data_IF_943029627004
#
_entry.id   IF_943029627004
#
_cell.length_a   1.000
_cell.length_b   1.000
_cell.length_c   1.000
_cell.angle_alpha   90.00
_cell.angle_beta   90.00
_cell.angle_gamma   90.00
#
_symmetry.space_group_name_H-M   'P 1'
#
loop_
_entity.id
_entity.type
_entity.pdbx_description
1 polymer ?
#
# COMPACT_ATOMS: atom_id res chain seq x y z
N UNK A 1 14.98 -10.37 -6.56
CA UNK A 1 13.85 -11.20 -7.54
C UNK A 1 12.99 -9.65 -6.77
N UNK A 2 12.84 -8.74 -7.76
CA UNK A 2 11.80 -7.22 -7.55
C UNK A 2 12.69 -6.42 -8.68
N UNK A 3 13.30 -6.74 -9.74
CA UNK A 3 14.25 -6.13 -10.50
C UNK A 3 13.93 -5.99 -12.14
N UNK A 4 12.91 -6.74 -12.06
CA UNK A 4 12.38 -6.62 -13.97
C UNK A 4 10.62 -6.60 -13.47
N UNK A 5 10.54 -5.74 -13.35
CA UNK A 5 8.95 -5.35 -13.73
C UNK A 5 9.04 -4.04 -14.09
N UNK A 6 8.92 -4.21 -15.98
CA UNK A 6 9.25 -2.88 -16.69
C UNK A 6 8.59 -1.36 -16.23
N UNK A 7 8.97 -0.86 -17.33
CA UNK A 7 8.73 0.70 -17.13
C UNK A 7 7.51 1.38 -17.07
N UNK A 8 6.33 1.22 -16.65
CA UNK A 8 5.13 1.24 -16.74
C UNK A 8 4.52 1.44 -15.64
N UNK A 9 4.68 1.17 -14.64
CA UNK A 9 3.53 0.70 -13.37
C UNK A 9 3.27 2.12 -12.78
N UNK A 10 2.26 2.64 -13.21
CA UNK A 10 1.64 3.97 -12.26
C UNK A 10 1.78 3.63 -10.57
N UNK A 11 1.30 2.53 -10.40
CA UNK A 11 0.37 2.11 -8.83
C UNK A 11 0.59 0.97 -8.62
N UNK A 12 0.56 0.51 -7.44
CA UNK A 12 0.54 -0.56 -6.57
C UNK A 12 -0.74 -0.41 -5.35
N UNK A 13 -1.51 -1.70 -5.92
CA UNK A 13 -2.71 -1.91 -5.24
C UNK A 13 -2.82 -2.81 -4.12
N UNK A 14 -2.60 -2.40 -2.78
CA UNK A 14 -2.64 -3.98 -1.72
C UNK A 14 -4.13 -4.26 -1.13
N UNK A 15 -4.82 -5.23 -1.39
CA UNK A 15 -6.07 -5.50 -0.50
C UNK A 15 -5.90 -6.19 0.90
N UNK A 16 -6.50 -5.86 1.71
CA UNK A 16 -6.71 -5.65 3.16
C UNK A 16 -7.89 -6.57 3.43
N UNK A 17 -8.67 -7.03 2.86
CA UNK A 17 -10.08 -7.09 2.97
C UNK A 17 -10.08 -8.24 3.35
N UNK A 18 -9.12 -9.00 3.72
CA UNK A 18 -8.74 -10.64 4.35
C UNK A 18 -8.04 -10.97 5.00
N UNK A 19 -7.53 -9.68 5.44
CA UNK A 19 -6.35 -9.33 6.57
C UNK A 19 -6.60 -8.51 7.76
N UNK A 20 -7.38 -9.69 9.12
CA UNK A 20 -7.97 -9.71 10.51
C UNK A 20 -6.69 -8.74 11.34
N UNK A 21 -5.62 -8.76 10.91
CA UNK A 21 -4.68 -8.40 11.85
C UNK A 21 -2.88 -8.00 11.05
N UNK A 22 -2.21 -7.52 11.82
CA UNK A 22 -0.53 -6.89 11.34
C UNK A 22 0.09 -7.29 12.80
N UNK A 23 1.06 -7.81 12.25
CA UNK A 23 2.24 -7.52 13.17
C UNK A 23 3.22 -6.85 12.75
N UNK A 24 4.12 -6.92 13.58
CA UNK A 24 5.29 -5.44 13.50
C UNK A 24 6.11 -6.11 12.10
N UNK A 25 6.02 -7.46 12.24
CA UNK A 25 7.25 -8.43 10.48
C UNK A 25 6.38 -7.90 9.61
N UNK A 26 5.01 -7.89 9.12
CA UNK A 26 4.40 -7.89 8.11
C UNK A 26 4.27 -6.22 7.92
N UNK A 27 4.13 -5.22 9.18
CA UNK A 27 4.21 -4.13 9.08
C UNK A 27 5.69 -3.62 8.27
N UNK A 28 6.47 -3.76 8.99
CA UNK A 28 7.69 -3.51 8.23
C UNK A 28 8.08 -3.99 7.11
N UNK A 29 7.81 -5.13 6.25
CA UNK A 29 7.56 -5.57 5.43
C UNK A 29 6.77 -4.47 4.44
N UNK A 30 5.53 -4.44 4.79
CA UNK A 30 4.59 -3.26 4.27
C UNK A 30 5.80 -2.06 4.14
N UNK A 31 6.24 -1.55 4.82
CA UNK A 31 7.03 -0.07 5.00
C UNK A 31 8.04 -0.01 4.26
N UNK A 32 8.61 -1.02 4.27
CA UNK A 32 10.53 -1.39 3.02
C UNK A 32 9.54 -1.25 1.74
N UNK A 33 8.34 -1.71 1.48
CA UNK A 33 7.90 -1.88 -0.18
C UNK A 33 7.71 -0.73 -0.01
N UNK A 34 6.66 0.19 0.41
CA UNK A 34 6.30 1.04 0.44
C UNK A 34 7.30 2.04 0.14
N UNK A 35 8.68 2.62 0.77
CA UNK A 35 9.94 3.01 0.63
C UNK A 35 10.43 2.77 -0.50
N UNK A 36 10.24 1.83 -0.93
CA UNK A 36 10.73 1.37 -2.49
C UNK A 36 10.39 1.64 -3.45
N UNK A 37 8.79 1.79 -3.23
CA UNK A 37 7.85 1.42 -4.45
C UNK A 37 8.22 3.34 -4.66
N UNK A 38 7.68 4.18 -3.47
CA UNK A 38 8.02 5.98 -3.61
C UNK A 38 9.63 6.34 -4.38
N UNK A 39 10.35 5.81 -3.63
CA UNK A 39 11.51 5.71 -4.47
C UNK A 39 11.63 5.19 -5.85
N UNK A 40 10.88 4.96 -6.36
CA UNK A 40 10.94 4.47 -7.90
C UNK A 40 9.43 5.11 -8.84
N UNK A 41 9.12 6.04 -8.15
CA UNK A 41 7.95 6.75 -8.40
C UNK A 41 6.81 6.09 -8.58
N UNK A 42 6.55 5.18 -7.98
CA UNK A 42 5.66 3.97 -7.65
C UNK A 42 4.20 4.39 -6.72
N UNK A 43 3.12 4.85 -7.14
CA UNK A 43 2.63 5.00 -5.66
C UNK A 43 1.89 3.92 -5.05
N UNK A 44 1.70 4.04 -3.61
CA UNK A 44 1.23 2.74 -2.87
C UNK A 44 -0.46 2.92 -3.00
N UNK A 45 -1.09 1.71 -2.96
CA UNK A 45 -2.76 2.27 -2.67
C UNK A 45 -3.11 1.11 -1.38
N UNK A 46 -3.56 1.31 -0.16
CA UNK A 46 -4.02 0.30 0.38
C UNK A 46 -5.28 0.28 0.59
N UNK A 47 -6.09 -0.92 0.20
CA UNK A 47 -7.46 -0.92 0.23
C UNK A 47 -7.98 -2.20 1.43
N UNK A 48 -9.34 -2.31 1.52
CA UNK A 48 -10.30 -3.00 2.27
C UNK A 48 -9.36 -3.06 3.54
N UNK A 49 -8.97 -2.11 4.54
CA UNK A 49 -8.36 -1.90 5.42
C UNK A 49 -9.14 -1.64 6.79
N UNK A 50 -9.49 -2.61 7.89
CA UNK A 50 -10.13 -2.46 9.10
C UNK A 50 -9.44 -1.64 9.94
N UNK A 51 -10.58 -0.62 10.96
CA UNK A 51 -9.93 0.21 11.62
C UNK A 51 -8.75 -0.39 12.48
N UNK A 52 -8.43 -1.24 12.84
CA UNK A 52 -7.48 -1.69 13.60
C UNK A 52 -6.01 -2.24 12.98
N UNK A 53 -6.29 -2.66 11.60
CA UNK A 53 -5.39 -2.80 10.70
C UNK A 53 -5.06 -1.23 10.26
N UNK A 54 -5.42 -0.20 10.22
CA UNK A 54 -5.16 1.12 10.40
C UNK A 54 -4.53 1.28 10.73
N UNK A 55 -4.62 1.38 11.89
CA UNK A 55 -3.83 2.01 13.66
C UNK A 55 -2.55 1.17 13.37
N UNK A 56 -2.38 0.14 13.03
CA UNK A 56 -1.18 -0.67 12.90
C UNK A 56 -0.46 -0.23 11.81
N UNK A 57 -0.40 -0.13 10.91
CA UNK A 57 0.11 0.45 9.44
C UNK A 57 0.07 1.57 10.25
N UNK A 58 -0.38 3.02 10.63
CA UNK A 58 -0.17 4.34 11.25
C UNK A 58 1.16 4.57 11.72
N UNK A 59 0.85 3.44 13.02
CA UNK A 59 1.94 3.44 14.10
C UNK A 59 3.73 2.76 13.41
N UNK A 60 3.30 2.09 12.29
CA UNK A 60 4.40 1.57 11.77
C UNK A 60 5.25 2.64 10.43
N UNK A 61 4.45 4.21 10.40
CA UNK A 61 4.48 4.80 9.21
C UNK A 61 4.06 4.76 8.15
N UNK A 62 3.30 3.66 7.86
CA UNK A 62 2.55 3.65 6.57
C UNK A 62 1.49 4.48 6.44
N UNK A 63 1.57 5.53 5.98
CA UNK A 63 0.69 6.97 6.11
C UNK A 63 0.63 7.76 5.25
N UNK A 64 -0.45 8.27 4.62
CA UNK A 64 -0.19 9.48 3.71
C UNK A 64 1.12 10.55 4.27
N UNK A 65 2.41 10.80 3.08
CA UNK A 65 1.53 10.81 1.61
C UNK A 65 2.25 10.05 1.02
N UNK A 66 3.28 8.68 1.66
CA UNK A 66 4.22 7.51 1.32
C UNK A 66 2.68 6.20 1.02
N UNK A 67 1.62 6.11 1.18
CA UNK A 67 0.41 5.45 1.01
C UNK A 67 -0.94 6.34 0.78
N UNK A 68 -1.49 5.88 -0.28
CA UNK A 68 -2.50 6.46 -0.06
C UNK A 68 -3.70 5.42 0.32
N UNK A 69 -5.01 5.56 1.03
CA UNK A 69 -5.99 4.49 1.52
C UNK A 69 -7.28 4.75 0.67
N UNK A 70 -7.80 3.57 -0.22
CA UNK A 70 -9.03 3.75 -0.77
C UNK A 70 -10.23 2.82 0.03
N UNK A 71 -11.24 2.51 -0.53
CA UNK A 71 -12.29 1.84 -0.04
C UNK A 71 -12.16 0.70 -0.10
N UNK A 72 -11.99 0.75 -1.52
CA UNK A 72 -12.08 -0.63 -2.56
C UNK A 72 -11.49 -0.42 -3.60
N UNK A 73 -10.70 -1.88 -4.48
CA UNK A 73 -10.14 -2.15 -5.43
C UNK A 73 -10.50 -1.25 -6.54
N UNK A 74 -11.99 -1.13 -6.81
CA UNK A 74 -12.52 0.00 -7.97
C UNK A 74 -12.25 1.03 -7.42
N UNK A 75 -12.46 2.01 -6.52
CA UNK A 75 -11.86 3.44 -6.55
C UNK A 75 -10.35 3.70 -6.53
N UNK A 76 -9.44 2.42 -6.25
CA UNK A 76 -7.99 2.45 -6.43
C UNK A 76 -7.63 2.50 -8.02
N UNK A 77 -8.31 2.08 -8.37
CA UNK A 77 -7.70 1.75 -10.06
C UNK A 77 -8.41 2.80 -10.74
N UNK A 78 -9.43 3.90 -10.22
CA UNK A 78 -10.40 5.07 -10.58
C UNK A 78 -9.26 5.98 -10.39
N UNK A 79 -8.60 5.94 -9.00
CA UNK A 79 -7.63 6.87 -8.85
C UNK A 79 -6.29 7.15 -9.99
N UNK A 80 -5.80 6.23 -10.17
CA UNK A 80 -4.72 6.22 -10.98
C UNK A 80 -4.70 6.26 -12.52
N UNK A 81 -5.87 6.23 -13.19
CA UNK A 81 -6.62 6.04 -14.23
C UNK A 81 -6.97 7.64 -14.50
N UNK A 82 -7.35 8.20 -13.63
CA UNK A 82 -7.91 9.67 -13.93
C UNK A 82 -6.34 10.46 -14.03
#
# INVERSE_FOLDING_TARGET
VLDQIGDIHRALIIDFAAVPFLDSTAANTLASLASKADGRGVQVILTGTSHDVRRELFAHGIKPPLVQYEHTIEKAVGSVRG
#
